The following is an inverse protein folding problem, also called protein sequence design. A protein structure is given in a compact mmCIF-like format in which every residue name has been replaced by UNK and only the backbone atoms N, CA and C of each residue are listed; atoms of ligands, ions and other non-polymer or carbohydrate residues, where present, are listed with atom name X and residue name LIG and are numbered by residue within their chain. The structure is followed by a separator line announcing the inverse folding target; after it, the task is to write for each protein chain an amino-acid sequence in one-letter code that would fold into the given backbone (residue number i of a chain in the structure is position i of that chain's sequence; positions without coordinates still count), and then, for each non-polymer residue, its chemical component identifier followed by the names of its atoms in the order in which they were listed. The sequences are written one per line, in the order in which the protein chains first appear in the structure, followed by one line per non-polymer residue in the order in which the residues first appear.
data_IF_924957888111
#
_entry.id   IF_924957888111
#
_cell.length_a   1.000
_cell.length_b   1.000
_cell.length_c   1.000
_cell.angle_alpha   90.00
_cell.angle_beta   90.00
_cell.angle_gamma   90.00
#
_symmetry.space_group_name_H-M   'P 1'
#
loop_
_entity.id
_entity.type
_entity.pdbx_description
1 polymer ?
#
# COMPACT_ATOMS: atom_id res chain seq x y z
N UNK A 1 -2.46 10.69 -12.69
CA UNK A 1 -3.02 11.25 -13.88
C UNK A 1 -4.81 11.07 -13.79
N UNK A 2 -5.29 11.91 -14.15
CA UNK A 2 -6.86 11.96 -14.66
C UNK A 2 -7.64 10.93 -15.02
N UNK A 3 -8.28 10.10 -14.81
CA UNK A 3 -9.51 9.45 -15.80
C UNK A 3 -10.60 10.24 -16.53
N UNK A 4 -10.57 9.99 -17.68
CA UNK A 4 -12.06 10.39 -18.84
C UNK A 4 -12.64 9.92 -18.21
N UNK A 5 -13.68 9.80 -17.70
CA UNK A 5 -14.85 8.95 -16.75
C UNK A 5 -15.66 8.82 -18.35
N UNK A 6 -16.06 9.96 -19.35
CA UNK A 6 -16.68 9.60 -20.67
C UNK A 6 -16.33 8.40 -21.56
N UNK A 7 -15.14 8.28 -21.57
CA UNK A 7 -14.30 7.69 -22.71
C UNK A 7 -13.92 6.35 -22.20
N UNK A 8 -13.70 6.18 -20.61
CA UNK A 8 -14.31 4.67 -19.89
C UNK A 8 -15.04 3.95 -20.05
N UNK A 9 -16.29 4.88 -19.57
CA UNK A 9 -17.58 4.73 -19.93
C UNK A 9 -17.84 3.73 -21.32
N UNK A 10 -17.52 4.43 -22.26
CA UNK A 10 -17.46 4.54 -23.67
C UNK A 10 -16.91 2.88 -23.85
N UNK A 11 -15.59 2.98 -23.97
CA UNK A 11 -14.55 1.55 -23.70
C UNK A 11 -14.51 0.66 -22.64
N UNK A 12 -15.63 0.55 -22.05
CA UNK A 12 -15.50 -0.45 -20.79
C UNK A 12 -14.22 -0.42 -20.04
N UNK A 13 -12.94 0.71 -20.08
CA UNK A 13 -11.73 0.13 -19.77
C UNK A 13 -11.47 1.53 -19.43
N UNK A 14 -10.28 1.82 -17.89
CA UNK A 14 -9.77 2.96 -17.96
C UNK A 14 -9.03 3.49 -19.04
N UNK A 15 -9.66 4.81 -19.45
CA UNK A 15 -8.95 5.52 -20.04
C UNK A 15 -8.48 6.82 -19.80
N UNK A 16 -6.91 7.17 -19.27
CA UNK A 16 -6.77 8.09 -19.27
C UNK A 16 -6.38 9.44 -19.67
N UNK A 17 -6.91 10.29 -19.02
CA UNK A 17 -6.66 11.71 -19.70
C UNK A 17 -5.29 12.28 -19.82
N UNK A 18 -4.42 11.75 -20.85
CA UNK A 18 -3.32 12.60 -21.08
C UNK A 18 -2.50 13.85 -21.01
N UNK A 19 -4.01 14.57 -21.90
CA UNK A 19 -3.65 15.76 -21.46
C UNK A 19 -3.43 16.82 -20.38
N UNK A 20 -3.97 16.27 -19.27
CA UNK A 20 -3.86 16.67 -18.17
C UNK A 20 -3.05 15.73 -17.03
N UNK A 21 -2.19 14.79 -17.64
CA UNK A 21 -1.81 13.91 -16.93
C UNK A 21 -1.40 14.24 -15.34
N UNK A 22 -0.68 15.44 -14.86
CA UNK A 22 0.00 15.65 -13.45
C UNK A 22 -0.96 16.75 -13.25
N UNK A 23 -2.09 17.03 -13.56
CA UNK A 23 -2.75 17.96 -13.22
C UNK A 23 -3.79 17.55 -11.88
N UNK A 24 -3.77 16.16 -11.14
CA UNK A 24 -4.36 15.84 -10.53
C UNK A 24 -3.18 15.10 -9.22
N UNK A 25 -3.12 15.63 -8.04
CA UNK A 25 -1.98 15.23 -7.30
C UNK A 25 -2.34 14.68 -5.68
N UNK A 26 -2.04 13.51 -5.48
CA UNK A 26 -2.74 12.75 -4.26
C UNK A 26 -1.99 13.50 -3.12
N UNK A 27 -3.00 13.53 -1.42
CA UNK A 27 -2.62 14.30 -0.59
C UNK A 27 -1.50 13.83 -0.40
N UNK A 28 -0.48 14.60 0.30
CA UNK A 28 0.70 14.08 1.15
C UNK A 28 0.31 13.25 2.71
N UNK A 29 0.72 12.23 3.23
CA UNK A 29 0.72 11.00 4.28
C UNK A 29 2.01 10.66 4.69
N UNK A 30 0.85 10.36 5.77
CA UNK A 30 2.51 9.84 6.82
C UNK A 30 1.90 8.05 7.32
N UNK A 31 3.41 7.85 6.51
CA UNK A 31 3.24 6.11 6.86
C UNK A 31 4.09 5.82 7.49
N UNK A 32 3.72 4.86 8.96
CA UNK A 32 5.04 4.32 9.78
C UNK A 32 4.91 3.28 10.20
N UNK A 33 5.75 2.33 9.97
CA UNK A 33 5.96 1.27 9.78
C UNK A 33 7.43 1.09 11.49
N UNK A 34 6.89 0.04 12.21
CA UNK A 34 7.43 -0.45 13.46
C UNK A 34 8.55 -1.96 13.25
N UNK A 35 9.55 -1.96 13.58
CA UNK A 35 10.40 -3.15 13.69
C UNK A 35 11.32 -3.86 15.17
N UNK A 36 10.86 -4.82 15.98
CA UNK A 36 11.67 -4.52 16.67
C UNK A 36 12.46 -6.15 16.39
N UNK A 37 13.83 -6.00 16.96
CA UNK A 37 14.55 -7.31 16.74
C UNK A 37 15.32 -7.48 17.82
N UNK A 38 15.21 -9.07 19.09
CA UNK A 38 15.65 -9.62 19.60
C UNK A 38 16.82 -10.05 19.56
N UNK A 39 17.99 -9.94 19.46
CA UNK A 39 19.03 -11.56 19.01
C UNK A 39 19.52 -11.97 20.86
N UNK A 40 19.77 -13.33 20.67
CA UNK A 40 20.16 -13.97 21.79
C UNK A 40 21.14 -14.92 21.23
N UNK A 41 22.38 -14.51 22.01
CA UNK A 41 23.75 -15.25 22.05
C UNK A 41 23.64 -16.63 22.94
N UNK A 42 23.41 -18.16 22.23
CA UNK A 42 23.47 -18.90 23.02
C UNK A 42 25.20 -19.35 22.59
N UNK A 43 26.03 -20.30 23.60
CA UNK A 43 26.59 -21.37 22.95
C UNK A 43 27.36 -22.10 22.26
N UNK A 44 26.03 -22.21 21.53
CA UNK A 44 26.20 -23.37 20.29
C UNK A 44 24.76 -22.74 19.17
N UNK A 45 24.25 -21.65 19.73
CA UNK A 45 23.52 -21.03 18.07
C UNK A 45 23.29 -19.80 18.65
N UNK A 46 22.94 -18.77 17.46
CA UNK A 46 22.42 -17.28 18.05
C UNK A 46 20.70 -17.46 17.61
N UNK A 47 20.01 -17.02 18.21
CA UNK A 47 18.46 -16.87 18.11
C UNK A 47 18.36 -15.57 18.02
N UNK A 48 17.40 -15.50 16.61
CA UNK A 48 16.60 -14.01 16.63
C UNK A 48 15.51 -13.85 16.02
N UNK A 49 14.82 -13.25 17.03
CA UNK A 49 13.47 -12.71 16.84
C UNK A 49 13.36 -11.46 15.84
N UNK A 50 12.74 -11.25 15.24
CA UNK A 50 12.08 -10.03 14.59
C UNK A 50 10.20 -9.67 14.34
N UNK A 51 9.72 -8.58 15.30
CA UNK A 51 8.37 -8.50 14.58
C UNK A 51 8.28 -7.03 13.71
N UNK A 52 7.75 -7.72 13.27
CA UNK A 52 6.94 -6.02 12.19
C UNK A 52 5.68 -5.39 12.00
N UNK A 53 5.52 -4.27 12.62
CA UNK A 53 4.09 -4.16 12.12
C UNK A 53 4.20 -2.78 11.11
N UNK A 54 3.44 -3.02 9.68
CA UNK A 54 3.31 -1.91 8.83
C UNK A 54 1.78 -1.41 9.60
N UNK A 55 2.22 0.19 8.89
CA UNK A 55 1.06 1.12 8.95
C UNK A 55 0.51 1.01 10.12
N UNK A 56 1.55 0.80 11.08
CA UNK A 56 0.86 1.11 12.48
C UNK A 56 0.20 2.01 13.06
N UNK A 57 -0.12 3.65 12.11
CA UNK A 57 -1.28 4.09 12.61
C UNK A 57 -2.53 3.86 11.61
N UNK A 58 -2.43 2.96 11.39
CA UNK A 58 -3.77 2.90 10.70
C UNK A 58 -4.58 3.43 9.37
N UNK A 59 -3.66 4.51 8.95
CA UNK A 59 -3.65 5.44 7.70
C UNK A 59 -3.78 4.61 6.93
N UNK A 60 -4.88 5.11 5.73
CA UNK A 60 -5.63 4.50 4.61
C UNK A 60 -5.88 5.37 3.91
N UNK A 61 -4.66 5.71 3.19
CA UNK A 61 -4.88 7.12 2.24
C UNK A 61 -5.29 6.63 0.80
N UNK A 62 -5.63 7.38 -0.01
CA UNK A 62 -6.13 7.16 -1.18
C UNK A 62 -4.53 6.98 -1.68
N UNK A 63 -4.44 5.70 -2.79
CA UNK A 63 -3.14 6.08 -3.49
C UNK A 63 -3.25 6.07 -5.02
N UNK A 64 -4.44 5.92 -4.83
CA UNK A 64 -4.97 6.08 -6.48
C UNK A 64 -6.59 6.39 -6.96
N UNK A 65 -6.46 6.43 -8.15
CA UNK A 65 -7.81 6.34 -8.21
C UNK A 65 -7.79 5.18 -9.60
N UNK A 66 -9.04 4.43 -10.17
CA UNK A 66 -9.19 3.57 -10.73
C UNK A 66 -11.33 3.41 -11.77
N UNK A 67 -10.87 3.34 -12.92
CA UNK A 67 -12.40 3.04 -13.73
C UNK A 67 -12.85 1.73 -12.83
N UNK A 68 -13.74 1.16 -12.44
CA UNK A 68 -15.04 0.42 -12.32
C UNK A 68 -15.65 0.12 -12.89
N UNK A 69 -15.51 -0.57 -13.65
CA UNK A 69 -16.38 -0.91 -15.12
C UNK A 69 -17.63 -1.66 -14.66
N UNK A 70 -17.99 -2.18 -13.41
CA UNK A 70 -19.37 -2.96 -12.88
C UNK A 70 -20.32 -1.63 -12.36
N UNK A 71 -19.30 -0.39 -11.57
CA UNK A 71 -20.37 0.50 -11.10
C UNK A 71 -20.20 1.67 -12.25
N UNK A 72 -19.33 1.60 -12.80
CA UNK A 72 -19.52 2.62 -14.80
C UNK A 72 -18.42 4.13 -13.90
N UNK A 73 -18.64 3.63 -12.88
CA UNK A 73 -17.93 5.21 -11.73
C UNK A 73 -16.09 4.93 -11.22
N UNK A 74 -15.45 5.96 -11.11
CA UNK A 74 -13.67 6.19 -10.56
C UNK A 74 -14.47 5.60 -9.14
N UNK A 75 -13.47 4.90 -8.68
CA UNK A 75 -13.14 3.99 -7.59
C UNK A 75 -11.72 4.36 -6.96
N UNK A 76 -12.17 4.63 -5.35
CA UNK A 76 -10.47 4.78 -4.90
C UNK A 76 -10.08 3.51 -4.52
N UNK A 77 -8.91 3.78 -5.04
CA UNK A 77 -7.57 2.24 -3.98
C UNK A 77 -7.10 2.75 -2.85
N UNK A 78 -7.72 1.74 -2.14
CA UNK A 78 -7.38 1.98 -0.40
C UNK A 78 -5.82 0.95 -0.60
N UNK A 79 -4.92 1.32 0.40
CA UNK A 79 -3.77 0.09 0.74
C UNK A 79 -4.46 -0.34 1.81
N UNK A 80 -3.79 -1.92 2.13
CA UNK A 80 -4.15 -2.38 3.16
C UNK A 80 -3.99 -1.81 4.80
N UNK A 81 -4.73 -1.86 5.94
CA UNK A 81 -4.62 -1.61 7.16
C UNK A 81 -3.23 -2.10 8.01
N UNK A 82 -3.15 -2.06 9.10
CA UNK A 82 -2.28 -2.90 9.82
C UNK A 82 -1.72 -4.34 9.13
N UNK A 83 -0.42 -4.13 8.98
CA UNK A 83 0.17 -5.77 8.77
C UNK A 83 0.71 -5.82 9.43
N UNK A 84 0.92 -7.16 10.52
CA UNK A 84 1.66 -7.60 10.90
C UNK A 84 2.28 -9.12 10.51
N UNK A 85 3.69 -8.93 11.09
CA UNK A 85 4.51 -9.91 10.73
C UNK A 85 5.69 -10.85 11.72
N UNK A 86 6.20 -11.60 11.64
CA UNK A 86 6.76 -11.83 12.69
C UNK A 86 7.42 -12.95 12.44
N UNK A 87 8.96 -13.23 13.01
CA UNK A 87 9.65 -13.92 12.23
C UNK A 87 10.89 -14.57 13.01
N UNK A 88 11.53 -15.53 12.85
CA UNK A 88 12.52 -16.04 13.77
C UNK A 88 13.73 -17.15 13.62
N UNK A 89 14.81 -16.11 13.12
CA UNK A 89 16.10 -17.33 12.98
C UNK A 89 16.90 -17.68 13.54
N UNK A 90 17.52 -18.96 13.75
CA UNK A 90 18.42 -19.62 13.99
C UNK A 90 19.83 -20.39 13.39
N UNK A 91 21.19 -19.36 14.09
CA UNK A 91 22.34 -19.58 12.95
C UNK A 91 23.23 -20.25 13.97
N UNK A 92 23.67 -21.36 13.42
CA UNK A 92 24.94 -22.01 14.28
C UNK A 92 25.72 -21.89 13.87
#
# INVERSE_FOLDING_TARGET
TPIDLAASQAANRQVDDLNHAWSEQLPSFLYTDLTITLKRNHRRFTGSWAVQIKNMLNHRPVVGYRFDSYSRQIAEILPMGIVPSIGYKIEF
#
